data_IF_165782901937
#
_entry.id   IF_165782901937
#
_cell.length_a   1.000
_cell.length_b   1.000
_cell.length_c   1.000
_cell.angle_alpha   90.00
_cell.angle_beta   90.00
_cell.angle_gamma   90.00
#
_symmetry.space_group_name_H-M   'P 1'
#
loop_
_entity.id
_entity.type
_entity.pdbx_description
1 polymer ?
#
# COMPACT_ATOMS: atom_id res chain seq x y z
N UNK A 1 31.26 -24.15 17.51
CA UNK A 1 30.35 -23.81 15.92
C UNK A 1 29.20 -24.35 16.59
N UNK A 2 27.90 -23.30 16.68
CA UNK A 2 26.78 -24.45 17.16
C UNK A 2 25.40 -22.85 16.39
N UNK A 3 26.19 -22.16 15.21
CA UNK A 3 25.14 -21.14 14.32
C UNK A 3 24.50 -21.75 13.24
N UNK A 4 24.77 -23.06 12.49
CA UNK A 4 24.47 -23.43 11.14
C UNK A 4 23.06 -24.51 11.08
N UNK A 5 22.51 -24.46 12.46
CA UNK A 5 20.91 -25.19 13.00
C UNK A 5 20.01 -23.64 12.71
N UNK A 6 20.27 -22.74 13.31
CA UNK A 6 19.03 -21.97 13.68
C UNK A 6 18.67 -20.89 11.79
N UNK A 7 19.62 -20.92 10.99
CA UNK A 7 19.24 -20.29 9.72
C UNK A 7 18.04 -21.09 8.78
N UNK A 8 17.88 -22.20 9.16
CA UNK A 8 17.13 -23.74 8.65
C UNK A 8 15.51 -23.49 9.01
N UNK A 9 15.90 -23.26 10.64
CA UNK A 9 14.72 -23.08 11.17
C UNK A 9 13.78 -21.86 11.67
N UNK A 10 14.80 -20.90 10.76
CA UNK A 10 13.89 -19.86 10.53
C UNK A 10 13.07 -19.27 9.18
N UNK A 11 13.77 -20.72 8.38
CA UNK A 11 13.59 -20.28 6.80
C UNK A 11 11.79 -21.63 7.54
N UNK A 12 12.43 -22.17 7.82
CA UNK A 12 11.13 -23.34 8.10
C UNK A 12 9.93 -22.61 9.02
N UNK A 13 10.01 -21.78 10.35
CA UNK A 13 8.77 -21.10 11.13
C UNK A 13 8.36 -20.19 10.14
N UNK A 14 9.12 -19.50 8.84
CA UNK A 14 8.44 -18.84 7.98
C UNK A 14 7.51 -19.55 7.14
N UNK A 15 7.59 -20.92 6.79
CA UNK A 15 7.36 -21.42 5.94
C UNK A 15 5.68 -22.52 6.89
N UNK A 16 5.37 -22.27 7.72
CA UNK A 16 4.90 -22.40 8.90
C UNK A 16 3.53 -21.55 9.49
N UNK A 17 4.03 -19.94 9.08
CA UNK A 17 3.08 -19.36 9.25
C UNK A 17 2.64 -19.30 7.61
N UNK A 18 2.07 -19.71 7.27
CA UNK A 18 1.90 -19.53 5.25
C UNK A 18 1.34 -21.54 5.26
N UNK A 19 0.88 -21.99 6.00
CA UNK A 19 -0.24 -22.84 6.26
C UNK A 19 -1.31 -22.57 6.77
N UNK A 20 -2.37 -21.81 5.69
CA UNK A 20 -3.43 -21.99 5.40
C UNK A 20 -4.77 -21.49 6.50
N UNK A 21 -4.92 -20.57 7.23
CA UNK A 21 -6.05 -19.84 7.75
C UNK A 21 -6.50 -18.69 6.77
N UNK A 22 -7.11 -18.88 6.20
CA UNK A 22 -8.64 -18.14 5.40
C UNK A 22 -8.88 -16.95 6.40
N UNK A 23 -8.23 -15.72 6.62
CA UNK A 23 -8.20 -14.93 6.98
C UNK A 23 -9.09 -13.78 6.45
N UNK A 24 -9.56 -13.84 5.28
CA UNK A 24 -10.04 -13.22 4.27
C UNK A 24 -11.48 -13.67 3.63
N UNK A 25 -11.70 -14.62 4.00
CA UNK A 25 -13.39 -15.51 3.89
C UNK A 25 -14.31 -14.09 4.73
N UNK A 26 -14.86 -13.54 3.52
CA UNK A 26 -16.53 -12.96 3.56
C UNK A 26 -17.20 -13.58 4.52
N UNK A 27 -17.97 -13.19 5.77
CA UNK A 27 -18.37 -14.01 6.56
C UNK A 27 -19.21 -14.78 5.87
N UNK A 28 -19.85 -15.84 6.40
CA UNK A 28 -21.09 -16.61 6.12
C UNK A 28 -22.27 -15.81 5.87
N UNK A 29 -22.46 -14.93 5.89
CA UNK A 29 -23.56 -13.64 6.43
C UNK A 29 -23.33 -12.95 5.09
N UNK A 30 -22.39 -12.50 4.09
CA UNK A 30 -22.11 -12.08 3.24
C UNK A 30 -22.39 -12.96 1.87
N UNK A 31 -22.19 -13.84 2.13
CA UNK A 31 -22.65 -14.88 0.44
C UNK A 31 -23.92 -14.88 0.65
N UNK A 32 -25.03 -15.13 1.90
CA UNK A 32 -26.50 -15.38 1.77
C UNK A 32 -26.97 -13.80 1.35
N UNK A 33 -26.53 -12.33 1.57
CA UNK A 33 -27.08 -11.80 1.27
C UNK A 33 -26.95 -11.29 -0.25
N UNK A 34 -25.76 -11.65 -0.56
CA UNK A 34 -25.42 -11.86 -2.56
C UNK A 34 -26.25 -12.89 -3.45
N UNK A 35 -26.00 -14.02 -2.54
CA UNK A 35 -27.06 -14.95 -3.38
C UNK A 35 -28.81 -14.48 -3.44
N UNK A 36 -29.14 -13.91 -2.23
CA UNK A 36 -30.62 -13.36 -1.79
C UNK A 36 -30.45 -12.48 -2.75
N UNK A 37 -30.07 -10.75 -2.93
CA UNK A 37 -29.99 -10.67 -3.72
C UNK A 37 -29.73 -10.99 -5.21
N UNK A 38 -29.50 -11.94 -5.26
CA UNK A 38 -29.43 -12.74 -6.92
C UNK A 38 -30.54 -13.11 -7.22
N UNK A 39 -31.35 -13.53 -5.98
CA UNK A 39 -32.54 -14.56 -6.43
C UNK A 39 -33.91 -13.65 -6.64
N UNK A 40 -33.60 -12.24 -5.88
CA UNK A 40 -34.75 -11.27 -5.86
C UNK A 40 -34.81 -10.76 -7.20
N UNK A 41 -33.69 -10.63 -8.02
CA UNK A 41 -33.09 -10.04 -9.27
C UNK A 41 -33.70 -10.84 -10.58
N UNK A 42 -33.84 -12.55 -10.40
CA UNK A 42 -34.34 -13.37 -10.99
C UNK A 42 -35.83 -13.59 -11.69
N UNK A 43 -36.81 -12.94 -10.53
CA UNK A 43 -37.75 -13.00 -9.87
C UNK A 43 -39.13 -11.67 -10.61
N UNK A 44 -37.98 -10.68 -10.75
CA UNK A 44 -38.69 -9.35 -11.69
C UNK A 44 -38.65 -9.90 -12.85
N UNK A 45 -39.07 -10.61 -13.49
CA UNK A 45 -39.32 -10.55 -15.44
C UNK A 45 -40.75 -10.11 -15.35
N UNK A 46 -40.84 -8.80 -15.61
CA UNK A 46 -42.27 -7.90 -15.86
C UNK A 46 -42.26 -8.18 -16.82
N UNK A 47 -43.55 -8.80 -17.32
CA UNK A 47 -43.95 -9.35 -18.93
C UNK A 47 -43.74 -7.95 -19.64
N UNK A 48 -43.23 -8.34 -20.48
CA UNK A 48 -42.93 -7.15 -21.96
C UNK A 48 -44.08 -6.78 -22.12
N UNK A 49 -44.70 -5.69 -21.78
CA UNK A 49 -46.12 -4.78 -22.43
C UNK A 49 -45.54 -4.37 -23.54
N UNK A 50 -45.97 -4.56 -24.86
CA UNK A 50 -45.88 -4.33 -25.82
C UNK A 50 -46.48 -3.03 -26.00
N UNK A 51 -45.61 -2.00 -26.36
CA UNK A 51 -45.68 -0.63 -26.32
C UNK A 51 -46.71 -0.23 -27.28
N UNK A 52 -47.75 0.48 -27.10
CA UNK A 52 -48.88 0.80 -27.68
C UNK A 52 -48.31 1.91 -28.58
N UNK A 53 -48.53 2.12 -29.48
CA UNK A 53 -47.39 3.74 -30.21
C UNK A 53 -48.30 3.93 -30.31
N UNK A 54 -48.91 5.52 -29.33
CA UNK A 54 -49.63 6.57 -29.54
C UNK A 54 -48.67 7.29 -30.47
N UNK A 55 -49.54 7.28 -31.21
CA UNK A 55 -49.10 8.92 -32.51
C UNK A 55 -48.99 9.94 -31.33
N UNK A 56 -47.97 10.63 -31.16
CA UNK A 56 -47.74 11.98 -30.79
C UNK A 56 -47.62 13.47 -32.09
N UNK A 57 -49.20 13.78 -32.41
CA UNK A 57 -48.91 14.65 -33.22
C UNK A 57 -48.19 16.37 -32.72
N UNK A 58 -47.25 16.36 -33.68
CA UNK A 58 -46.40 17.78 -33.73
C UNK A 58 -47.19 18.66 -32.90
N UNK A 59 -46.05 19.08 -32.00
CA UNK A 59 -45.90 20.57 -30.84
C UNK A 59 -44.20 20.92 -31.26
N UNK A 60 -44.32 22.16 -31.69
CA UNK A 60 -43.39 23.01 -31.56
C UNK A 60 -43.24 23.80 -30.54
N UNK A 61 -42.24 23.37 -29.57
CA UNK A 61 -41.43 24.06 -28.27
C UNK A 61 -39.82 24.30 -28.34
N UNK A 62 -39.48 26.10 -28.59
CA UNK A 62 -38.76 26.58 -28.08
C UNK A 62 -37.54 25.86 -26.93
N UNK A 63 -36.83 25.50 -27.43
CA UNK A 63 -35.50 24.96 -26.13
C UNK A 63 -35.11 26.23 -26.28
N UNK A 64 -35.13 26.70 -24.45
CA UNK A 64 -34.15 27.80 -24.12
C UNK A 64 -33.52 27.18 -23.22
N UNK A 65 -31.82 27.40 -23.54
CA UNK A 65 -31.00 27.31 -22.70
C UNK A 65 -30.93 27.97 -21.66
N UNK A 66 -31.19 27.16 -20.26
CA UNK A 66 -30.20 27.34 -18.59
C UNK A 66 -29.08 27.98 -19.19
N UNK A 67 -28.46 29.10 -18.82
CA UNK A 67 -26.74 28.23 -18.98
C UNK A 67 -26.61 28.89 -17.13
N UNK A 68 -26.37 27.93 -16.16
CA UNK A 68 -26.07 27.76 -15.00
C UNK A 68 -25.23 28.54 -14.99
N UNK A 69 -24.69 29.58 -14.27
CA UNK A 69 -23.71 30.62 -13.99
C UNK A 69 -22.31 30.05 -12.98
N UNK A 70 -21.63 30.00 -13.25
CA UNK A 70 -20.35 29.73 -12.83
C UNK A 70 -20.16 30.42 -11.34
N UNK A 71 -19.76 30.56 -9.93
CA UNK A 71 -19.60 31.34 -9.18
C UNK A 71 -18.24 31.38 -9.14
N UNK A 72 -17.74 32.81 -8.75
CA UNK A 72 -16.34 33.70 -9.43
C UNK A 72 -15.67 32.71 -8.48
N UNK A 73 -14.07 33.00 -8.11
CA UNK A 73 -13.41 32.03 -7.17
C UNK A 73 -13.06 33.00 -6.00
N UNK A 74 -13.36 33.00 -4.88
CA UNK A 74 -13.01 34.09 -3.57
C UNK A 74 -11.92 34.18 -3.64
N UNK A 75 -11.25 35.10 -3.28
CA UNK A 75 -9.39 35.58 -3.28
C UNK A 75 -9.26 35.07 -2.00
N UNK A 76 -7.95 34.44 -1.79
CA UNK A 76 -7.71 33.64 -0.08
C UNK A 76 -6.72 34.96 0.50
N UNK A 77 -7.14 35.41 1.37
CA UNK A 77 -6.58 36.71 2.30
C UNK A 77 -5.33 36.08 2.45
N UNK A 78 -3.96 36.80 2.19
CA UNK A 78 -2.86 35.98 2.57
C UNK A 78 -2.32 36.57 3.80
N UNK A 79 -1.92 35.59 4.77
CA UNK A 79 -1.83 35.55 6.26
C UNK A 79 -0.69 36.74 6.63
N UNK A 80 -0.84 37.93 7.57
CA UNK A 80 0.02 38.95 7.92
C UNK A 80 1.11 38.04 8.72
N UNK A 81 2.17 38.31 8.16
CA UNK A 81 4.02 38.11 9.03
C UNK A 81 3.62 38.11 10.01
N UNK A 82 4.01 37.55 10.98
CA UNK A 82 4.30 37.19 12.45
C UNK A 82 5.32 37.08 13.09
N UNK A 83 6.29 38.59 13.38
CA UNK A 83 7.33 39.07 13.79
C UNK A 83 8.18 37.76 14.72
N UNK A 84 9.40 37.44 14.00
CA UNK A 84 10.39 36.39 14.30
C UNK A 84 10.39 36.83 15.90
N UNK A 85 10.35 35.91 16.79
CA UNK A 85 11.07 36.00 18.32
C UNK A 85 12.54 35.83 18.23
N UNK A 86 13.60 36.58 18.68
CA UNK A 86 15.11 36.28 18.51
C UNK A 86 15.18 34.92 19.74
N UNK A 87 16.14 33.96 18.80
CA UNK A 87 16.69 32.70 19.42
C UNK A 87 18.03 32.69 20.22
N UNK A 88 17.69 32.71 21.26
CA UNK A 88 19.00 32.51 21.99
C UNK A 88 20.63 32.00 21.60
N UNK A 89 21.27 32.97 21.21
CA UNK A 89 22.46 32.38 20.56
C UNK A 89 23.69 31.39 21.06
N UNK A 90 23.71 30.07 20.67
CA UNK A 90 24.28 28.91 21.46
C UNK A 90 25.86 29.25 21.86
N UNK A 91 26.33 28.81 23.01
CA UNK A 91 27.44 29.39 23.89
C UNK A 91 27.85 27.53 22.80
N UNK A 92 29.52 28.24 22.32
CA UNK A 92 30.33 27.58 21.44
C UNK A 92 31.00 26.38 21.79
N UNK A 93 31.34 26.87 23.47
CA UNK A 93 32.26 26.07 24.33
C UNK A 93 31.62 24.94 25.00
N UNK A 94 30.89 24.17 24.79
CA UNK A 94 30.61 22.77 25.34
C UNK A 94 31.63 21.49 24.73
N UNK A 95 32.30 21.07 24.77
CA UNK A 95 33.43 20.16 24.70
C UNK A 95 32.80 18.90 24.50
N UNK A 96 32.16 18.17 23.54
CA UNK A 96 32.65 16.06 23.59
C UNK A 96 32.13 15.90 24.97
N UNK A 97 30.91 15.56 25.47
CA UNK A 97 30.54 14.96 26.14
C UNK A 97 29.26 14.42 25.72
N UNK A 98 29.18 13.23 25.51
CA UNK A 98 27.71 13.05 24.97
C UNK A 98 26.63 12.70 25.58
N UNK A 99 25.57 14.19 24.57
CA UNK A 99 24.39 14.39 25.38
C UNK A 99 23.35 13.56 25.45
N UNK A 100 23.42 12.39 25.63
CA UNK A 100 22.38 10.93 25.16
C UNK A 100 21.65 10.94 26.54
N UNK A 101 22.01 11.19 27.50
CA UNK A 101 21.66 11.10 28.92
C UNK A 101 20.35 11.41 29.43
N UNK A 102 20.19 13.07 29.16
CA UNK A 102 18.63 13.41 29.55
C UNK A 102 17.49 13.77 28.88
N UNK A 103 17.47 12.81 28.01
CA UNK A 103 16.47 12.09 27.25
C UNK A 103 15.77 10.83 27.22
N UNK A 104 16.94 9.81 27.73
CA UNK A 104 16.96 8.26 27.92
C UNK A 104 15.17 8.01 28.58
N UNK A 105 14.98 8.59 29.34
CA UNK A 105 14.10 8.29 30.56
C UNK A 105 12.68 8.91 29.67
N UNK A 106 13.00 9.52 28.98
CA UNK A 106 11.44 9.92 28.18
C UNK A 106 11.08 9.01 26.86
N UNK A 107 11.83 7.97 26.53
CA UNK A 107 11.87 7.07 25.67
C UNK A 107 12.33 7.24 24.07
N UNK A 108 13.04 8.27 24.15
CA UNK A 108 13.68 8.91 22.47
C UNK A 108 14.94 8.11 23.02
N UNK A 109 15.15 7.03 21.95
CA UNK A 109 15.89 6.26 21.71
C UNK A 109 17.28 6.82 20.77
N UNK A 110 18.44 6.33 21.47
CA UNK A 110 19.66 6.64 20.02
C UNK A 110 19.07 6.52 18.40
N UNK A 111 18.70 7.50 17.76
CA UNK A 111 17.81 7.13 16.86
C UNK A 111 19.01 6.32 15.80
N UNK A 112 18.36 5.41 15.12
CA UNK A 112 19.28 4.33 14.61
C UNK A 112 18.86 4.74 13.16
N UNK A 113 19.76 4.53 11.62
CA UNK A 113 19.40 4.56 10.71
C UNK A 113 19.67 3.01 10.11
N UNK A 114 18.52 2.42 9.33
CA UNK A 114 18.97 1.18 8.77
C UNK A 114 18.58 1.48 7.44
N UNK A 115 19.37 0.66 5.93
CA UNK A 115 19.11 -0.40 5.15
C UNK A 115 18.20 -1.62 5.28
N UNK A 116 18.14 -2.13 4.19
CA UNK A 116 17.25 -3.08 3.94
C UNK A 116 16.82 -3.91 2.22
N UNK A 117 17.07 -4.75 2.35
CA UNK A 117 16.49 -5.64 0.74
C UNK A 117 16.11 -6.58 0.69
N UNK A 118 15.11 -6.69 0.28
CA UNK A 118 13.78 -7.96 0.47
C UNK A 118 13.47 -8.49 -1.13
N UNK A 119 12.79 -9.52 -1.15
CA UNK A 119 12.71 -10.63 -2.34
C UNK A 119 10.81 -10.12 -2.01
N UNK A 120 10.32 -10.11 -2.97
CA UNK A 120 8.86 -9.31 -2.77
C UNK A 120 7.72 -10.19 -3.79
N UNK A 121 6.67 -10.86 -3.21
CA UNK A 121 5.78 -11.23 -4.19
C UNK A 121 4.68 -9.88 -4.13
N UNK A 122 4.08 -9.64 -5.52
CA UNK A 122 3.33 -8.87 -5.70
C UNK A 122 2.08 -8.98 -6.37
N UNK A 123 0.98 -9.02 -6.20
CA UNK A 123 0.04 -9.45 -6.19
C UNK A 123 -1.00 -7.80 -6.90
N UNK A 124 -2.22 -8.05 -8.55
CA UNK A 124 -2.65 -6.79 -8.30
C UNK A 124 -4.02 -7.11 -9.20
N UNK A 125 -5.15 -6.60 -8.17
CA UNK A 125 -5.97 -7.03 -8.77
C UNK A 125 -6.70 -5.78 -8.85
N UNK A 126 -8.11 -5.89 -9.52
CA UNK A 126 -9.20 -4.42 -9.56
C UNK A 126 -10.29 -4.91 -8.80
N UNK A 127 -10.12 -6.05 -7.58
CA UNK A 127 -11.18 -6.03 -7.00
C UNK A 127 -11.05 -6.01 -5.47
N UNK A 128 -11.59 -5.19 -4.76
CA UNK A 128 -11.10 -5.06 -2.96
C UNK A 128 -10.49 -6.22 -2.14
N UNK A 129 -10.59 -7.49 -2.64
CA UNK A 129 -10.40 -8.35 -2.05
C UNK A 129 -8.79 -9.37 -2.29
N UNK A 130 -8.01 -8.58 -2.43
CA UNK A 130 -6.59 -8.85 -2.88
C UNK A 130 -5.96 -9.75 -1.77
N UNK A 131 -6.36 -9.38 -0.92
CA UNK A 131 -6.04 -9.80 0.67
C UNK A 131 -5.80 -11.22 0.75
N UNK A 132 -6.96 -12.18 0.48
CA UNK A 132 -6.90 -13.53 0.46
C UNK A 132 -6.45 -14.49 -0.80
N UNK A 133 -6.50 -13.66 -1.63
CA UNK A 133 -5.45 -13.84 -2.42
C UNK A 133 -3.85 -14.33 -2.95
N UNK A 134 -3.58 -13.43 -1.82
CA UNK A 134 -1.85 -13.70 -2.04
C UNK A 134 -1.49 -14.92 -1.46
N UNK A 135 -2.45 -15.97 -1.76
CA UNK A 135 -2.08 -17.50 -0.68
C UNK A 135 -2.62 -18.42 -1.67
N UNK A 136 -3.91 -17.49 -2.77
CA UNK A 136 -4.55 -18.98 -3.79
C UNK A 136 -4.74 -18.40 -5.38
N UNK A 137 -4.11 -19.53 -5.70
CA UNK A 137 -4.33 -19.61 -7.10
C UNK A 137 -5.58 -19.31 -7.99
N UNK A 138 -5.91 -17.86 -8.41
CA UNK A 138 -7.04 -17.93 -8.84
C UNK A 138 -6.83 -17.65 -10.28
N UNK A 139 -7.85 -17.43 -11.49
CA UNK A 139 -7.50 -17.52 -12.82
C UNK A 139 -7.60 -16.14 -12.30
N UNK A 140 -6.74 -15.34 -13.26
CA UNK A 140 -6.83 -13.46 -13.66
C UNK A 140 -6.12 -13.07 -12.22
N UNK A 141 -5.21 -13.64 -11.45
CA UNK A 141 -4.27 -13.00 -11.18
C UNK A 141 -2.84 -12.49 -12.10
N UNK A 142 -2.33 -11.55 -11.60
CA UNK A 142 -1.69 -11.22 -12.38
C UNK A 142 0.16 -11.53 -10.89
N UNK A 143 1.01 -12.21 -10.68
CA UNK A 143 2.12 -12.38 -9.59
C UNK A 143 3.39 -12.03 -9.99
N UNK A 144 3.83 -11.26 -9.12
CA UNK A 144 4.96 -10.54 -9.82
C UNK A 144 6.23 -10.92 -8.76
N UNK A 145 7.42 -10.95 -9.49
CA UNK A 145 8.15 -11.20 -8.08
C UNK A 145 9.15 -10.21 -8.50
N UNK A 146 9.68 -9.58 -7.49
CA UNK A 146 10.15 -8.60 -6.85
C UNK A 146 11.34 -8.38 -6.25
N UNK A 147 12.08 -7.02 -5.77
CA UNK A 147 13.25 -6.75 -5.12
C UNK A 147 12.66 -5.38 -4.56
N UNK A 148 12.56 -5.67 -3.17
CA UNK A 148 12.14 -4.30 -2.63
C UNK A 148 13.12 -3.65 -2.09
N UNK A 149 14.10 -2.40 -2.12
CA UNK A 149 15.07 -1.89 -1.18
C UNK A 149 13.95 -0.81 0.26
N UNK A 150 14.91 -1.13 1.12
CA UNK A 150 14.28 -0.69 2.44
C UNK A 150 15.26 0.53 2.85
N UNK A 151 15.41 1.80 3.12
CA UNK A 151 15.86 2.88 3.98
C UNK A 151 14.79 3.58 5.05
N UNK A 152 15.04 3.33 6.40
CA UNK A 152 14.85 3.97 7.23
C UNK A 152 15.31 4.19 8.37
N UNK A 153 14.71 4.90 9.28
CA UNK A 153 15.07 6.08 10.42
C UNK A 153 14.45 6.04 11.73
N UNK A 154 14.62 5.28 12.99
CA UNK A 154 13.85 4.92 13.94
C UNK A 154 14.33 6.30 15.02
N UNK A 155 13.03 6.83 14.66
CA UNK A 155 12.93 8.05 15.80
C UNK A 155 13.12 7.71 17.14
N UNK A 156 12.64 6.93 17.44
CA UNK A 156 11.89 6.46 18.80
C UNK A 156 12.47 5.27 19.43
N UNK A 157 11.99 4.44 20.50
CA UNK A 157 12.05 2.99 20.62
C UNK A 157 10.53 2.51 20.04
N UNK A 158 9.49 3.10 19.89
CA UNK A 158 8.24 2.73 19.28
C UNK A 158 7.82 3.65 17.84
N UNK A 159 8.59 4.24 17.43
CA UNK A 159 7.99 4.90 15.97
C UNK A 159 9.64 5.24 15.33
N UNK A 160 9.18 5.03 13.91
CA UNK A 160 10.13 5.57 12.67
C UNK A 160 9.23 5.44 11.46
N UNK A 161 10.87 6.02 10.23
CA UNK A 161 10.12 6.19 9.36
C UNK A 161 10.81 5.12 7.97
N UNK A 162 10.14 4.73 7.23
CA UNK A 162 10.23 3.70 6.00
C UNK A 162 10.32 5.01 4.92
N UNK A 163 11.61 4.90 3.90
CA UNK A 163 11.25 4.66 2.43
C UNK A 163 11.38 3.26 1.92
N UNK A 164 10.66 3.53 1.11
CA UNK A 164 10.52 2.04 0.22
C UNK A 164 10.50 2.09 -0.78
N UNK A 165 11.48 1.43 -1.78
CA UNK A 165 11.55 1.21 -3.83
C UNK A 165 11.30 -0.18 -3.84
N UNK A 166 10.49 -0.83 -4.82
CA UNK A 166 10.50 -1.95 -5.46
C UNK A 166 10.65 -1.79 -6.61
N UNK A 167 10.93 -2.97 -7.48
CA UNK A 167 11.14 -3.43 -8.51
C UNK A 167 11.14 -4.72 -9.04
N UNK A 168 10.28 -4.73 -9.90
CA UNK A 168 9.55 -6.08 -10.56
C UNK A 168 10.75 -7.01 -11.43
N UNK A 169 11.27 -8.07 -11.50
CA UNK A 169 12.31 -8.76 -11.71
C UNK A 169 12.67 -10.30 -12.40
N UNK A 170 10.98 -10.87 -12.18
CA UNK A 170 10.49 -11.93 -12.87
C UNK A 170 8.77 -11.57 -13.50
N UNK A 171 8.82 -12.09 -14.66
CA UNK A 171 6.96 -11.99 -15.55
C UNK A 171 6.89 -13.51 -15.57
N UNK A 172 5.77 -14.00 -15.38
CA UNK A 172 5.20 -15.22 -15.31
C UNK A 172 4.45 -15.52 -16.50
N UNK A 173 3.72 -14.66 -17.40
CA UNK A 173 2.73 -14.52 -18.41
C UNK A 173 3.01 -13.52 -19.20
N UNK A 174 3.68 -13.29 -20.85
CA UNK A 174 3.26 -12.61 -22.07
C UNK A 174 2.98 -12.22 -21.58
N UNK A 175 3.59 -10.76 -21.01
CA UNK A 175 3.46 -9.24 -21.20
C UNK A 175 3.92 -8.36 -20.27
N UNK A 176 5.54 -7.92 -19.93
CA UNK A 176 6.44 -6.77 -19.82
C UNK A 176 5.60 -5.87 -19.36
N UNK A 177 4.95 -6.10 -18.30
CA UNK A 177 4.52 -4.83 -16.90
C UNK A 177 5.51 -4.49 -16.30
N UNK A 178 6.69 -3.22 -16.35
CA UNK A 178 7.17 -3.13 -15.63
C UNK A 178 6.81 -2.32 -14.55
N UNK A 179 6.54 -3.12 -13.13
CA UNK A 179 6.44 -2.61 -12.01
C UNK A 179 7.34 -1.88 -10.99
N UNK A 180 7.43 -0.73 -10.90
CA UNK A 180 8.10 0.11 -9.91
C UNK A 180 7.00 0.98 -8.92
N UNK A 181 7.27 0.67 -7.82
CA UNK A 181 6.66 1.23 -6.38
C UNK A 181 7.43 2.09 -5.87
N UNK A 182 7.10 3.21 -5.06
CA UNK A 182 7.94 3.98 -4.31
C UNK A 182 6.73 4.58 -2.82
N UNK A 183 7.60 4.03 -1.92
CA UNK A 183 6.57 4.65 -0.68
C UNK A 183 7.29 5.08 0.21
N UNK A 184 6.43 6.17 0.90
CA UNK A 184 6.92 6.77 2.68
C UNK A 184 6.25 6.50 3.57
N UNK A 185 6.43 5.70 4.65
CA UNK A 185 5.70 5.17 5.92
C UNK A 185 5.94 5.73 6.98
N UNK A 186 5.14 5.90 8.50
CA UNK A 186 5.91 6.16 9.54
C UNK A 186 5.56 4.73 10.26
N UNK A 187 6.32 4.64 10.98
CA UNK A 187 6.51 3.00 11.22
C UNK A 187 5.99 2.64 12.80
N UNK A 188 5.38 2.68 13.43
CA UNK A 188 5.08 2.84 14.80
C UNK A 188 5.46 1.16 15.20
N UNK A 189 6.07 0.62 16.02
CA UNK A 189 6.80 -0.79 16.47
C UNK A 189 6.27 -0.89 18.29
N UNK A 190 6.40 -2.64 18.52
CA UNK A 190 6.52 -3.05 19.90
C UNK A 190 7.24 -3.47 19.85
N UNK A 191 8.15 -3.49 20.99
CA UNK A 191 9.41 -4.71 20.76
C UNK A 191 8.99 -5.78 21.76
N UNK A 192 9.13 -7.15 21.38
CA UNK A 192 9.10 -8.02 22.10
C UNK A 192 10.01 -8.97 22.29
N UNK A 193 10.43 -10.09 23.36
CA UNK A 193 11.44 -10.77 23.58
C UNK A 193 12.41 -9.99 23.88
N UNK A 194 12.77 -9.25 24.81
CA UNK A 194 14.16 -8.89 25.40
C UNK A 194 14.63 -7.76 23.79
N UNK A 195 13.33 -7.15 23.32
CA UNK A 195 14.00 -6.38 21.67
C UNK A 195 14.65 -7.52 20.59
N UNK A 196 14.44 -8.51 20.95
CA UNK A 196 14.73 -9.15 19.34
C UNK A 196 13.84 -9.75 18.37
N UNK A 197 12.48 -9.58 19.37
CA UNK A 197 11.80 -9.40 18.22
C UNK A 197 10.68 -7.74 17.99
N UNK A 198 10.23 -7.05 16.83
CA UNK A 198 9.44 -6.27 16.30
C UNK A 198 8.67 -6.63 15.54
N UNK A 199 6.98 -6.27 16.62
CA UNK A 199 6.07 -6.16 15.87
C UNK A 199 6.21 -4.64 15.32
N UNK A 200 5.59 -4.25 13.71
CA UNK A 200 5.14 -2.91 13.54
C UNK A 200 4.21 -3.03 12.30
N UNK A 201 3.60 -1.82 12.42
CA UNK A 201 2.86 -1.13 11.53
C UNK A 201 3.37 -0.61 10.45
N UNK A 202 2.65 0.09 9.13
CA UNK A 202 3.22 0.76 8.09
C UNK A 202 2.44 1.69 7.77
N UNK A 203 2.47 3.07 7.78
CA UNK A 203 0.99 3.96 7.31
C UNK A 203 1.70 4.57 6.48
N UNK A 204 1.10 5.46 5.79
CA UNK A 204 1.99 6.15 4.21
C UNK A 204 0.92 6.65 3.07
N UNK A 205 2.29 6.46 2.46
CA UNK A 205 1.71 7.14 1.21
C UNK A 205 2.57 6.55 -0.16
N UNK A 206 2.11 5.78 -1.12
CA UNK A 206 3.04 4.69 -2.43
C UNK A 206 2.34 5.32 -3.43
N UNK A 207 3.20 5.60 -4.13
CA UNK A 207 2.83 5.52 -5.69
C UNK A 207 3.56 4.44 -6.60
N UNK A 208 2.69 3.76 -7.56
CA UNK A 208 2.99 2.86 -8.37
C UNK A 208 2.35 2.75 -9.56
N UNK A 209 3.87 2.84 -10.58
CA UNK A 209 3.84 3.07 -12.23
C UNK A 209 3.93 1.77 -12.46
N UNK A 210 3.19 1.49 -13.60
CA UNK A 210 2.71 0.30 -14.16
C UNK A 210 3.09 0.78 -16.11
N UNK A 211 3.87 0.70 -16.41
CA UNK A 211 4.06 0.84 -18.01
C UNK A 211 3.96 -0.74 -18.64
N UNK A 212 3.04 -0.37 -19.77
CA UNK A 212 3.55 -1.52 -20.86
C UNK A 212 4.21 -0.73 -21.52
N UNK A 213 5.33 -1.83 -22.18
CA UNK A 213 6.42 -1.00 -22.70
C UNK A 213 5.84 -1.66 -24.50
N UNK A 214 4.85 -2.02 -24.95
CA UNK A 214 4.40 -2.76 -26.20
C UNK A 214 3.87 -1.02 -26.85
N UNK A 215 5.52 -0.77 -27.62
CA UNK A 215 5.04 0.40 -28.18
C UNK A 215 4.85 -0.37 -29.40
N UNK A 216 3.48 -0.22 -29.92
CA UNK A 216 3.60 -0.77 -31.13
C UNK A 216 2.44 -1.88 -32.00
N UNK A 217 1.13 -1.83 -32.36
CA UNK A 217 0.49 -2.72 -32.95
C UNK A 217 -0.38 -3.22 -32.67
N UNK A 218 -1.65 -3.57 -32.99
CA UNK A 218 -2.76 -3.92 -32.18
C UNK A 218 -3.30 -3.20 -31.08
N UNK A 219 -4.86 -3.24 -30.89
CA UNK A 219 -5.73 -2.69 -31.86
C UNK A 219 -7.18 -1.80 -31.10
N UNK A 220 -7.41 -1.12 -32.23
CA UNK A 220 -8.31 -0.32 -31.86
C UNK A 220 -9.49 -0.17 -30.86
N UNK A 221 -9.19 1.51 -30.56
CA UNK A 221 -10.17 2.31 -30.12
C UNK A 221 -11.26 2.65 -28.98
N UNK A 222 -10.72 1.44 -27.98
CA UNK A 222 -12.11 1.64 -27.05
C UNK A 222 -10.83 1.35 -25.83
N UNK A 223 -11.44 2.82 -25.16
CA UNK A 223 -11.20 2.90 -23.31
C UNK A 223 -9.39 3.01 -23.25
N UNK A 224 -9.19 3.89 -22.83
CA UNK A 224 -8.13 4.13 -21.46
C UNK A 224 -7.88 2.69 -20.60
N UNK A 225 -7.16 1.56 -20.89
CA UNK A 225 -7.08 0.50 -20.09
C UNK A 225 -6.43 1.49 -18.82
N UNK A 226 -7.45 1.09 -17.46
CA UNK A 226 -7.27 1.83 -16.03
C UNK A 226 -6.06 1.64 -15.58
N UNK A 227 -4.69 0.43 -16.19
CA UNK A 227 -3.80 0.02 -15.48
C UNK A 227 -2.44 1.04 -16.07
N UNK A 228 -2.72 1.46 -17.42
CA UNK A 228 -1.69 2.39 -17.56
C UNK A 228 -1.48 3.50 -16.49
N UNK A 229 -0.35 4.11 -15.91
CA UNK A 229 0.28 5.04 -15.90
C UNK A 229 0.02 5.23 -14.21
N UNK A 230 0.72 6.06 -13.21
CA UNK A 230 1.11 6.29 -12.31
C UNK A 230 -0.17 6.71 -11.61
N UNK A 231 0.20 5.65 -10.65
CA UNK A 231 -1.23 5.28 -9.22
C UNK A 231 -0.36 5.68 -8.17
N UNK A 232 -1.03 7.01 -6.96
CA UNK A 232 -0.56 6.97 -6.25
C UNK A 232 -1.84 6.82 -5.22
N UNK A 233 -1.79 6.74 -3.68
CA UNK A 233 -2.75 6.33 -2.69
C UNK A 233 -2.09 6.33 -1.19
N UNK A 234 -3.30 6.28 -0.36
CA UNK A 234 -2.93 5.99 1.10
C UNK A 234 -2.54 4.33 1.23
N UNK A 235 -1.52 4.14 1.97
CA UNK A 235 -0.29 2.98 1.89
C UNK A 235 -0.16 2.51 3.45
N UNK A 236 -0.53 1.25 3.06
CA UNK A 236 -0.65 0.52 4.61
C UNK A 236 -0.31 -0.93 5.06
N UNK A 237 0.54 -1.54 5.86
CA UNK A 237 1.03 -2.79 6.01
C UNK A 237 0.73 -3.04 7.80
N UNK A 238 1.57 -4.72 7.49
CA UNK A 238 2.02 -4.88 9.23
C UNK A 238 3.37 -6.61 8.86
N UNK A 239 3.78 -6.06 10.08
CA UNK A 239 5.03 -7.11 9.36
C UNK A 239 5.56 -7.45 10.77
N UNK A 240 6.85 -8.02 10.81
CA UNK A 240 7.70 -8.52 12.00
C UNK A 240 9.01 -8.70 11.86
N UNK A 241 9.88 -8.05 12.39
CA UNK A 241 11.30 -7.90 12.32
C UNK A 241 12.29 -8.72 13.40
N UNK A 242 13.00 -9.78 13.45
CA UNK A 242 13.68 -10.36 14.32
C UNK A 242 15.54 -10.34 13.78
N UNK A 243 15.63 -9.89 15.07
CA UNK A 243 17.29 -8.83 15.56
C UNK A 243 18.02 -10.39 15.36
N UNK A 244 19.10 -10.69 14.21
CA UNK A 244 19.80 -12.11 14.41
C UNK A 244 21.33 -11.81 14.55
N UNK A 245 21.37 -10.45 14.80
CA UNK A 245 22.88 -9.73 15.62
C UNK A 245 22.22 -8.24 15.98
N UNK A 246 23.48 -7.45 16.23
CA UNK A 246 22.89 -6.05 17.28
C UNK A 246 22.63 -5.03 15.72
N UNK A 247 23.20 -5.44 14.68
CA UNK A 247 23.11 -4.86 13.22
C UNK A 247 22.20 -5.60 12.47
N UNK A 248 22.17 -6.75 12.27
CA UNK A 248 21.44 -7.56 11.23
C UNK A 248 19.99 -8.13 11.93
N UNK A 249 18.86 -7.71 11.47
CA UNK A 249 17.46 -8.32 11.37
C UNK A 249 17.16 -9.15 9.77
N UNK A 250 16.32 -9.84 10.11
CA UNK A 250 15.42 -10.88 9.37
C UNK A 250 14.22 -10.22 9.40
N UNK A 251 13.13 -9.64 8.25
CA UNK A 251 12.18 -9.45 8.33
C UNK A 251 11.30 -10.15 7.53
N UNK A 252 9.64 -10.12 7.71
CA UNK A 252 8.64 -10.19 6.94
C UNK A 252 7.72 -9.20 7.17
N UNK A 253 7.17 -8.96 6.07
CA UNK A 253 5.79 -8.03 5.97
C UNK A 253 4.75 -8.17 4.69
N UNK A 254 3.28 -7.60 5.56
CA UNK A 254 2.73 -7.21 4.09
C UNK A 254 2.47 -6.30 3.77
N UNK A 255 2.07 -5.87 2.72
CA UNK A 255 2.05 -4.23 2.70
C UNK A 255 0.81 -4.10 1.55
N UNK A 256 -0.35 -2.91 1.87
CA UNK A 256 -1.44 -2.96 0.88
C UNK A 256 -0.42 -1.06 0.27
N UNK A 257 0.07 -1.24 -0.69
CA UNK A 257 1.08 0.03 -1.52
C UNK A 257 -0.34 0.84 -2.07
N UNK A 258 -1.41 0.23 -2.53
CA UNK A 258 -2.03 1.40 -2.94
C UNK A 258 -3.74 0.73 -2.86
N UNK A 259 -4.25 1.57 -2.06
CA UNK A 259 -5.88 1.45 -1.89
C UNK A 259 -6.49 2.89 -2.57
N UNK A 260 -7.39 2.70 -3.91
CA UNK A 260 -7.98 3.82 -4.66
C UNK A 260 -8.99 4.32 -3.85
N UNK A 261 -9.35 5.29 -3.65
CA UNK A 261 -10.87 5.82 -2.77
C UNK A 261 -12.03 5.57 -4.25
N UNK A 262 -11.31 5.21 -5.20
CA UNK A 262 -12.51 5.54 -6.61
C UNK A 262 -12.83 3.66 -6.82
N UNK A 263 -12.39 3.09 -5.86
CA UNK A 263 -13.09 1.40 -5.92
C UNK A 263 -12.46 0.42 -7.34
N UNK A 264 -11.08 0.86 -7.57
CA UNK A 264 -10.64 -0.43 -8.70
C UNK A 264 -10.00 -1.27 -8.55
N UNK A 265 -9.12 -0.90 -7.61
CA UNK A 265 -7.46 -1.18 -8.04
C UNK A 265 -6.65 -1.63 -6.35
N UNK A 266 -6.54 -2.65 -6.23
CA UNK A 266 -5.61 -3.04 -4.69
C UNK A 266 -4.48 -3.54 -5.19
N UNK A 267 -2.88 -2.79 -4.76
CA UNK A 267 -1.45 -3.73 -5.13
C UNK A 267 -1.07 -4.18 -3.03
N UNK A 268 -1.06 -5.57 -3.53
CA UNK A 268 -0.77 -5.96 -2.27
C UNK A 268 0.98 -6.81 -2.40
N UNK A 269 1.69 -6.56 -1.37
CA UNK A 269 3.30 -7.22 -1.44
C UNK A 269 3.42 -8.16 0.32
N UNK A 270 4.25 -8.89 -0.68
CA UNK A 270 4.26 -9.63 0.83
C UNK A 270 5.97 -10.04 0.82
N UNK A 271 6.50 -9.28 1.43
CA UNK A 271 8.03 -9.01 1.21
C UNK A 271 8.91 -10.08 2.60
N UNK A 272 9.97 -10.81 2.29
CA UNK A 272 10.99 -11.34 3.22
C UNK A 272 12.50 -10.61 2.65
N UNK A 273 12.70 -10.14 3.68
CA UNK A 273 14.55 -9.96 3.51
C UNK A 273 14.87 -9.27 4.77
N UNK A 274 16.18 -8.54 4.65
CA UNK A 274 17.00 -8.54 5.75
C UNK A 274 17.67 -6.79 5.73
N UNK A 275 18.02 -6.49 7.13
CA UNK A 275 18.21 -4.71 6.84
C UNK A 275 19.68 -5.00 8.03
N UNK A 276 20.27 -4.07 8.01
CA UNK A 276 21.27 -3.78 8.74
C UNK A 276 21.53 -2.27 9.07
N UNK A 277 21.78 -2.19 10.07
CA UNK A 277 21.58 -1.11 11.22
C UNK A 277 23.26 -0.54 11.16
N UNK A 278 22.85 0.94 11.68
CA UNK A 278 24.19 1.63 11.39
C UNK A 278 23.98 2.19 12.80
#
# INVERSE_FOLDING_TARGET
MKYRSSIVAIALLSSMSFAGGDIGGVTTFQNDDYQEAERAAQDEIIPETTPTVVEMGGGESDGGYIVESNPEPTTAVAPTPTKAVATPTPNPNSSNGSSSSIFSGLGFGDGKFYMGVALSNMAIRADDCAASSLFSEEDYQDRQLGITFIAGYDFMRYLGAELRAALSISEENRGQDNLSEFGLYLKPKYPLMDDKVNVYGLIGYSSVNMSDPVKGELHHGTASSPFDGTNSGFSFGGGVDYSVTPNISVFTDVVNYLRNFGGTNSTWGANIGVKYSF
#
